data_IF_991739393857
#
_entry.id   IF_991739393857
#
_cell.length_a   1.000
_cell.length_b   1.000
_cell.length_c   1.000
_cell.angle_alpha   90.00
_cell.angle_beta   90.00
_cell.angle_gamma   90.00
#
_symmetry.space_group_name_H-M   'P 1'
#
loop_
_entity.id
_entity.type
_entity.pdbx_description
1 polymer ?
#
# COMPACT_ATOMS: atom_id res chain seq x y z
N UNK A 1 18.24 -32.42 -40.49
CA UNK A 1 17.49 -32.62 -39.20
C UNK A 1 18.49 -31.94 -38.37
N UNK A 2 18.15 -30.57 -37.76
CA UNK A 2 18.76 -30.11 -37.02
C UNK A 2 18.58 -30.47 -35.57
N UNK A 3 19.51 -30.66 -34.57
CA UNK A 3 18.81 -31.20 -33.33
C UNK A 3 18.11 -29.38 -32.78
N UNK A 4 17.09 -30.01 -32.19
CA UNK A 4 16.23 -28.90 -31.66
C UNK A 4 17.00 -28.36 -30.21
N UNK A 5 17.75 -27.30 -30.28
CA UNK A 5 18.52 -26.96 -28.55
C UNK A 5 17.81 -27.07 -27.77
N UNK A 6 17.73 -27.43 -26.88
CA UNK A 6 16.66 -27.55 -25.42
C UNK A 6 17.43 -26.79 -25.00
N UNK A 7 17.20 -25.15 -25.33
CA UNK A 7 17.37 -23.48 -24.51
C UNK A 7 16.97 -24.06 -23.64
N UNK A 8 17.86 -24.35 -22.24
CA UNK A 8 17.19 -24.21 -21.38
C UNK A 8 16.81 -23.23 -20.64
N UNK A 9 15.67 -23.05 -19.55
CA UNK A 9 15.26 -21.37 -19.41
C UNK A 9 16.19 -20.79 -18.93
N UNK A 10 16.35 -19.34 -19.10
CA UNK A 10 16.91 -19.09 -18.00
C UNK A 10 16.36 -18.30 -16.83
N UNK A 11 17.18 -19.20 -15.65
CA UNK A 11 16.71 -19.07 -14.60
C UNK A 11 16.28 -17.62 -14.03
N UNK A 12 17.08 -16.48 -14.06
CA UNK A 12 16.65 -15.32 -14.52
C UNK A 12 15.56 -14.48 -14.88
N UNK A 13 15.01 -15.30 -15.94
CA UNK A 13 14.00 -14.72 -16.78
C UNK A 13 12.96 -13.94 -16.04
N UNK A 14 12.42 -14.72 -15.32
CA UNK A 14 11.40 -14.35 -14.38
C UNK A 14 11.47 -14.03 -12.80
N UNK A 15 12.31 -14.02 -12.84
CA UNK A 15 12.68 -12.99 -11.10
C UNK A 15 12.37 -12.11 -10.33
N UNK A 16 12.06 -10.90 -11.49
CA UNK A 16 11.45 -9.56 -10.73
C UNK A 16 10.19 -9.83 -10.78
N UNK A 17 9.41 -11.02 -10.70
CA UNK A 17 7.50 -11.00 -10.98
C UNK A 17 7.77 -12.40 -9.58
N UNK A 18 8.85 -13.11 -9.56
CA UNK A 18 9.17 -14.25 -8.29
C UNK A 18 9.55 -13.32 -6.93
N UNK A 19 10.17 -12.62 -6.99
CA UNK A 19 10.48 -11.51 -5.85
C UNK A 19 9.24 -10.92 -5.58
N UNK A 20 8.60 -10.31 -6.69
CA UNK A 20 7.41 -8.94 -6.55
C UNK A 20 6.53 -10.07 -5.40
N UNK A 21 5.94 -11.24 -6.10
CA UNK A 21 4.73 -12.09 -5.34
C UNK A 21 5.40 -12.23 -4.16
N UNK A 22 7.03 -13.07 -4.31
CA UNK A 22 7.40 -13.33 -2.36
C UNK A 22 7.34 -12.12 -1.86
N UNK A 23 7.69 -10.75 -1.94
CA UNK A 23 7.38 -9.79 -1.10
C UNK A 23 5.92 -9.50 -0.80
N UNK A 24 5.15 -9.54 -1.64
CA UNK A 24 3.45 -9.21 -1.58
C UNK A 24 3.06 -10.44 -0.53
N UNK A 25 3.42 -11.44 -0.75
CA UNK A 25 3.12 -12.46 0.64
C UNK A 25 3.65 -12.26 1.94
N UNK A 26 5.04 -11.71 1.89
CA UNK A 26 5.27 -11.33 3.01
C UNK A 26 4.79 -9.89 3.69
N UNK A 27 4.50 -9.15 3.09
CA UNK A 27 3.50 -8.03 3.09
C UNK A 27 1.97 -8.88 3.92
N UNK A 28 1.60 -9.51 3.36
CA UNK A 28 0.41 -10.10 3.45
C UNK A 28 -0.17 -10.70 5.02
N UNK A 29 1.37 -11.45 5.27
CA UNK A 29 1.20 -12.61 6.47
C UNK A 29 1.43 -11.04 7.73
N UNK A 30 1.62 -9.68 7.56
CA UNK A 30 1.81 -9.10 8.86
C UNK A 30 0.42 -9.16 9.16
N UNK A 31 0.08 -8.85 10.73
CA UNK A 31 -1.25 -8.59 11.22
C UNK A 31 -1.73 -7.05 11.32
N UNK A 32 -2.82 -7.20 11.41
CA UNK A 32 -3.84 -5.78 10.98
C UNK A 32 -2.99 -4.50 11.98
N UNK A 33 -2.12 -4.79 12.43
CA UNK A 33 -1.71 -3.70 13.41
C UNK A 33 0.03 -3.41 12.41
N UNK A 34 0.85 -4.52 11.97
CA UNK A 34 1.92 -4.84 11.06
C UNK A 34 1.11 -3.66 9.77
N UNK A 35 -0.03 -4.44 9.16
CA UNK A 35 -0.05 -4.07 7.60
C UNK A 35 -0.61 -2.41 8.09
N UNK A 36 -1.06 -1.71 8.79
CA UNK A 36 -1.16 -0.11 9.71
C UNK A 36 -0.17 0.90 9.86
N UNK A 37 1.32 -0.12 10.30
CA UNK A 37 2.35 0.31 10.52
C UNK A 37 3.68 0.02 9.18
N UNK A 38 2.85 -0.48 8.57
CA UNK A 38 4.16 -0.62 7.54
C UNK A 38 2.89 0.47 6.23
N UNK A 39 1.99 0.84 6.29
CA UNK A 39 1.19 1.88 5.59
C UNK A 39 1.60 3.12 5.91
N UNK A 40 1.62 3.43 7.07
CA UNK A 40 2.56 4.42 7.92
C UNK A 40 4.05 4.75 7.53
N UNK A 41 4.65 3.71 7.68
CA UNK A 41 6.37 4.18 7.27
C UNK A 41 6.36 4.59 5.56
N UNK A 42 4.86 3.34 4.55
CA UNK A 42 5.82 3.81 3.54
C UNK A 42 4.73 5.59 3.10
N UNK A 43 4.31 6.32 3.97
CA UNK A 43 3.72 7.19 3.88
C UNK A 43 4.90 8.09 4.16
N UNK A 44 5.93 7.90 5.32
CA UNK A 44 6.88 8.67 6.08
C UNK A 44 8.26 8.59 4.93
N UNK A 45 8.21 7.23 4.22
CA UNK A 45 9.13 7.54 3.38
C UNK A 45 8.95 8.39 2.00
N UNK A 46 7.70 8.29 1.63
CA UNK A 46 7.45 9.14 0.70
C UNK A 46 7.13 10.50 1.34
N UNK A 47 7.85 11.16 2.46
CA UNK A 47 7.88 12.74 2.72
C UNK A 47 6.97 12.94 3.80
N UNK A 48 5.92 12.38 4.43
CA UNK A 48 4.80 12.67 4.95
C UNK A 48 5.48 12.53 6.84
N UNK A 49 4.85 13.04 7.45
CA UNK A 49 4.55 13.03 8.75
C UNK A 49 3.32 11.97 9.80
N UNK A 50 3.46 10.80 9.85
CA UNK A 50 2.07 9.92 10.22
C UNK A 50 1.97 10.11 11.72
N UNK A 51 0.34 10.00 11.79
CA UNK A 51 -0.26 10.01 13.49
C UNK A 51 -0.84 8.79 13.25
N UNK A 52 -0.74 7.40 13.73
CA UNK A 52 -1.64 6.05 13.61
C UNK A 52 -1.96 6.63 15.61
N UNK A 53 -3.38 6.07 14.64
CA UNK A 53 -4.76 5.85 15.97
C UNK A 53 -4.57 4.62 16.81
N UNK A 54 -4.51 4.70 18.01
CA UNK A 54 -4.51 3.55 19.16
C UNK A 54 -5.74 3.23 18.49
N UNK A 55 -5.19 1.54 19.14
CA UNK A 55 -6.69 0.47 19.19
C UNK A 55 -7.80 0.72 19.59
N UNK A 56 -8.85 0.94 19.02
CA UNK A 56 -10.67 0.87 19.26
C UNK A 56 -10.48 2.53 19.41
N UNK A 57 -9.91 3.37 18.26
CA UNK A 57 -10.44 5.26 18.43
C UNK A 57 -11.41 4.94 17.19
N UNK A 58 -12.33 6.06 18.33
CA UNK A 58 -13.31 6.36 17.31
C UNK A 58 -13.45 7.47 16.26
N UNK A 59 -11.89 7.93 16.01
CA UNK A 59 -11.15 8.87 14.90
C UNK A 59 -11.80 8.48 13.94
N UNK A 60 -12.70 7.62 13.30
CA UNK A 60 -13.01 7.60 12.02
C UNK A 60 -11.95 7.12 10.95
N UNK A 61 -10.95 6.82 11.24
CA UNK A 61 -9.50 6.89 10.85
C UNK A 61 -8.21 6.00 11.37
N UNK A 62 -7.22 5.07 10.86
CA UNK A 62 -6.86 4.42 10.99
C UNK A 62 -5.22 5.15 11.12
N UNK A 63 -4.51 6.21 10.05
CA UNK A 63 -3.95 7.08 9.85
C UNK A 63 -4.02 8.33 9.68
N UNK A 64 -3.28 9.26 10.05
CA UNK A 64 -3.35 11.13 9.57
C UNK A 64 -1.80 11.17 8.76
N UNK A 65 -1.65 11.13 7.96
CA UNK A 65 -0.67 12.16 7.23
C UNK A 65 -0.59 13.07 6.82
N UNK A 66 0.19 13.84 6.73
CA UNK A 66 0.59 15.42 6.67
C UNK A 66 2.06 15.89 6.68
N UNK A 67 2.40 16.73 5.71
CA UNK A 67 3.83 17.41 5.86
C UNK A 67 4.44 17.71 6.88
N UNK A 68 3.22 18.09 7.47
CA UNK A 68 3.77 18.94 9.44
C UNK A 68 3.57 18.27 10.24
N UNK A 69 2.58 17.05 9.95
CA UNK A 69 2.47 15.87 11.26
C UNK A 69 1.44 16.22 12.02
N UNK A 70 0.68 17.70 11.91
CA UNK A 70 -0.51 18.01 12.34
C UNK A 70 -1.80 17.54 11.36
N UNK A 71 -1.51 18.17 10.73
CA UNK A 71 -2.80 18.40 9.38
C UNK A 71 -3.41 19.66 9.14
N UNK A 72 -1.91 20.45 9.86
CA UNK A 72 -2.68 22.52 9.49
C UNK A 72 -2.16 21.95 8.39
N UNK A 73 -1.18 21.62 7.45
CA UNK A 73 -0.92 22.02 6.18
C UNK A 73 -1.55 20.52 5.14
N UNK A 74 -1.47 21.15 3.95
CA UNK A 74 -1.82 20.40 2.83
C UNK A 74 -0.59 19.74 1.99
N UNK A 75 -1.06 18.67 1.70
CA UNK A 75 -2.08 17.57 1.63
C UNK A 75 -2.45 16.97 3.19
N UNK A 76 -3.51 16.78 3.64
CA UNK A 76 -3.78 15.89 4.71
C UNK A 76 -4.22 15.14 4.14
N UNK A 77 -3.95 13.59 4.49
CA UNK A 77 -4.28 12.85 3.76
C UNK A 77 -4.38 11.75 5.27
N UNK A 78 -6.02 11.32 5.16
CA UNK A 78 -7.18 10.98 6.30
C UNK A 78 -6.42 8.88 5.48
N UNK A 79 -6.11 8.36 6.28
CA UNK A 79 -6.42 6.77 5.40
C UNK A 79 -7.42 6.16 6.71
N UNK A 80 -7.68 4.94 5.82
CA UNK A 80 -8.05 3.71 6.16
C UNK A 80 -7.58 2.29 5.96
N UNK A 81 -7.50 1.86 6.60
CA UNK A 81 -6.54 -0.17 6.24
C UNK A 81 -7.55 -1.14 6.85
N UNK A 82 -7.98 -2.05 5.52
CA UNK A 82 -9.14 -2.82 5.88
C UNK A 82 -7.91 -4.10 5.72
N UNK A 83 -7.24 -4.92 6.50
CA UNK A 83 -6.66 -5.82 6.35
C UNK A 83 -7.33 -7.39 6.50
N UNK A 84 -8.60 -8.03 5.93
CA UNK A 84 -9.04 -8.57 5.96
C UNK A 84 -9.13 -9.54 4.13
N UNK A 85 -9.76 -11.10 3.96
CA UNK A 85 -10.08 -11.19 2.99
C UNK A 85 -11.24 -10.52 1.88
N UNK A 86 -12.04 -10.29 2.87
CA UNK A 86 -13.20 -9.82 2.04
C UNK A 86 -12.93 -8.52 1.47
N UNK A 87 -13.49 -8.70 -0.12
CA UNK A 87 -12.98 -7.39 -0.91
C UNK A 87 -14.40 -5.75 -0.48
N UNK A 88 -13.88 -4.68 -0.63
CA UNK A 88 -14.65 -3.64 -0.06
C UNK A 88 -15.71 -2.93 -1.34
N UNK A 89 -16.86 -2.52 -1.00
CA UNK A 89 -17.57 -2.38 -1.68
C UNK A 89 -18.21 -0.66 -1.80
N UNK A 90 -18.82 -0.42 -2.11
CA UNK A 90 -18.87 0.99 -2.80
C UNK A 90 -19.65 2.16 -1.52
N UNK A 91 -20.17 0.95 -0.48
CA UNK A 91 -20.70 1.07 1.18
C UNK A 91 -19.94 1.80 2.01
N UNK A 92 -18.87 0.71 1.82
CA UNK A 92 -17.79 0.86 2.73
C UNK A 92 -17.03 2.61 2.15
N UNK A 93 -16.58 2.35 1.36
CA UNK A 93 -16.32 3.89 0.30
C UNK A 93 -16.85 4.67 0.99
N UNK A 94 -18.08 4.74 0.53
CA UNK A 94 -19.16 6.20 1.06
C UNK A 94 -19.19 6.18 2.60
N UNK A 95 -19.08 5.21 3.09
CA UNK A 95 -18.91 5.69 4.55
C UNK A 95 -17.45 6.34 5.05
N UNK A 96 -16.33 6.03 4.45
CA UNK A 96 -15.19 6.48 5.03
C UNK A 96 -15.48 7.88 4.81
N UNK A 97 -15.66 8.31 2.89
CA UNK A 97 -16.33 9.68 2.77
C UNK A 97 -16.44 10.19 3.36
N UNK A 98 -17.85 9.73 4.21
CA UNK A 98 -19.11 10.57 4.79
C UNK A 98 -18.21 11.52 5.90
N UNK A 99 -17.18 11.04 6.83
CA UNK A 99 -16.52 11.69 7.81
C UNK A 99 -15.38 12.83 7.57
N UNK A 100 -15.35 12.90 5.81
CA UNK A 100 -14.01 13.52 5.71
C UNK A 100 -14.19 14.95 5.51
N UNK A 101 -13.58 16.05 5.54
CA UNK A 101 -13.07 17.62 5.50
C UNK A 101 -13.41 17.70 4.02
N UNK A 102 -13.95 18.75 2.78
CA UNK A 102 -13.04 19.02 1.94
C UNK A 102 -12.29 19.01 1.01
N UNK A 103 -11.17 19.46 2.36
CA UNK A 103 -9.82 19.85 1.96
C UNK A 103 -8.88 18.61 2.12
N UNK A 104 -9.45 17.37 2.55
CA UNK A 104 -8.95 16.30 3.11
C UNK A 104 -8.32 15.12 1.71
N UNK A 105 -7.72 13.99 1.95
CA UNK A 105 -7.38 13.30 0.63
C UNK A 105 -7.76 11.96 1.39
N UNK A 106 -8.05 11.52 0.61
CA UNK A 106 -8.09 9.97 0.86
C UNK A 106 -7.18 9.05 0.51
N UNK A 107 -6.98 7.78 1.29
CA UNK A 107 -6.25 6.93 0.93
C UNK A 107 -7.06 5.63 1.85
N UNK A 108 -7.85 4.88 0.84
CA UNK A 108 -8.33 3.66 1.21
C UNK A 108 -7.54 2.10 0.81
N UNK A 109 -6.67 1.67 1.97
CA UNK A 109 -5.97 0.00 1.55
C UNK A 109 -6.88 -0.98 1.77
N UNK A 110 -7.08 -1.65 1.40
CA UNK A 110 -7.64 -3.06 1.49
C UNK A 110 -6.45 -4.53 0.79
N UNK A 111 -6.64 -5.07 1.43
CA UNK A 111 -5.52 -6.27 1.11
C UNK A 111 -6.81 -7.53 0.82
N UNK A 112 -7.87 -7.66 0.73
CA UNK A 112 -8.71 -8.05 0.20
C UNK A 112 -9.76 -7.59 -1.24
N UNK A 113 -8.91 -6.19 -1.60
CA UNK A 113 -8.90 -5.67 -2.76
C UNK A 113 -10.70 -4.88 -2.44
N UNK A 114 -10.68 -4.52 -4.12
CA UNK A 114 -12.38 -3.52 -4.20
C UNK A 114 -13.37 -4.03 -5.30
N UNK A 115 -14.94 -3.89 -5.25
CA UNK A 115 -15.14 -4.52 -5.97
C UNK A 115 -15.18 -2.87 -7.13
N UNK A 116 -15.83 -3.56 -8.56
CA UNK A 116 -16.05 -1.82 -9.35
C UNK A 116 -17.10 -1.43 -8.98
N UNK A 117 -17.99 -1.26 -7.90
CA UNK A 117 -18.70 -0.04 -7.84
C UNK A 117 -17.77 1.06 -6.26
N UNK A 118 -17.14 0.05 -5.77
CA UNK A 118 -16.15 0.25 -4.86
C UNK A 118 -15.21 1.73 -6.07
N UNK A 119 -14.63 0.98 -6.79
CA UNK A 119 -13.62 1.58 -7.48
C UNK A 119 -14.47 3.10 -8.00
N UNK A 120 -15.33 2.78 -8.72
CA UNK A 120 -17.18 4.37 -9.60
C UNK A 120 -16.87 5.28 -8.44
N UNK A 121 -17.30 4.74 -6.97
CA UNK A 121 -17.64 5.34 -5.92
C UNK A 121 -16.33 6.43 -5.32
N UNK A 122 -15.47 5.80 -5.60
CA UNK A 122 -14.05 6.53 -5.48
C UNK A 122 -13.82 7.55 -6.00
N UNK A 123 -13.78 6.94 -8.16
CA UNK A 123 -13.38 8.16 -8.71
C UNK A 123 -14.24 9.39 -8.72
N UNK A 124 -15.99 9.17 -8.78
CA UNK A 124 -16.76 10.58 -8.39
C UNK A 124 -16.67 10.92 -7.49
N UNK A 125 -16.21 10.86 -6.29
CA UNK A 125 -15.40 11.03 -5.13
C UNK A 125 -15.38 12.93 -5.24
N UNK A 126 -16.13 14.22 -4.24
CA UNK A 126 -15.56 15.07 -4.07
C UNK A 126 -14.51 15.35 -3.48
N UNK A 127 -14.21 14.56 -2.48
CA UNK A 127 -12.84 14.41 -1.68
C UNK A 127 -11.80 13.02 -2.37
N UNK A 128 -10.46 14.00 -3.42
CA UNK A 128 -10.09 12.81 -3.84
C UNK A 128 -9.47 12.03 -2.93
N UNK A 129 -9.80 10.73 -3.75
CA UNK A 129 -9.60 9.35 -3.07
C UNK A 129 -8.51 8.33 -3.82
N UNK A 130 -7.30 7.63 -3.10
CA UNK A 130 -6.65 6.78 -3.95
C UNK A 130 -6.97 5.20 -2.84
N UNK A 131 -7.09 4.50 -3.86
CA UNK A 131 -7.34 2.85 -3.29
C UNK A 131 -5.72 2.36 -3.48
N UNK A 132 -5.74 1.54 -2.35
CA UNK A 132 -4.73 0.49 -2.55
C UNK A 132 -4.95 -0.79 -2.70
N UNK A 133 -4.88 -1.61 -3.28
CA UNK A 133 -4.78 -3.49 -2.65
C UNK A 133 -3.43 -3.60 -2.46
N UNK A 134 -3.12 -5.08 -2.25
CA UNK A 134 -1.99 -5.27 -1.88
C UNK A 134 -0.86 -5.40 -2.83
N UNK A 135 -1.59 -5.33 -4.11
CA UNK A 135 -0.09 -4.88 -5.42
C UNK A 135 0.19 -3.48 -4.94
N UNK A 136 -0.63 -2.57 -4.84
CA UNK A 136 -0.34 -1.04 -4.72
C UNK A 136 0.40 -0.97 -3.01
N UNK A 137 0.14 -1.65 -2.65
CA UNK A 137 0.64 -1.57 -0.99
C UNK A 137 2.44 -1.96 -1.53
N UNK A 138 2.32 -2.93 -2.39
CA UNK A 138 3.77 -3.73 -2.24
C UNK A 138 4.89 -2.80 -3.19
N UNK A 139 4.37 -2.03 -4.45
CA UNK A 139 4.71 -1.63 -5.11
C UNK A 139 4.72 -0.16 -4.21
N UNK A 140 4.24 0.61 -3.89
CA UNK A 140 4.88 1.78 -3.07
C UNK A 140 5.90 1.35 -1.94
N UNK A 141 5.75 0.20 -1.21
CA UNK A 141 7.29 -0.01 -0.68
C UNK A 141 8.60 -0.21 -1.05
N UNK A 142 8.35 -0.84 -2.41
CA UNK A 142 9.58 -0.76 -2.94
C UNK A 142 10.21 0.24 -3.76
N UNK A 143 9.18 0.68 -4.56
CA UNK A 143 9.06 2.74 -5.42
C UNK A 143 10.33 3.73 -4.02
N UNK A 144 9.68 3.18 -2.28
CA UNK A 144 10.51 4.11 -1.61
C UNK A 144 11.22 3.39 -0.69
N UNK A 145 11.97 2.30 -0.88
CA UNK A 145 12.29 1.37 0.34
C UNK A 145 13.33 1.92 1.22
N UNK A 146 14.36 2.32 -0.12
CA UNK A 146 15.13 3.27 0.56
C UNK A 146 15.15 4.22 1.24
N UNK A 147 14.31 5.20 1.08
CA UNK A 147 13.70 5.60 2.44
C UNK A 147 12.92 5.60 3.29
N UNK A 148 13.05 3.89 3.87
CA UNK A 148 12.05 3.66 4.86
C UNK A 148 12.73 3.29 5.98
N UNK A 149 12.11 3.78 7.57
CA UNK A 149 12.65 4.07 8.59
C UNK A 149 13.30 2.51 9.23
N UNK A 150 13.98 2.31 10.24
CA UNK A 150 14.58 1.13 10.71
C UNK A 150 13.04 0.41 10.95
N UNK A 151 11.82 0.67 11.42
CA UNK A 151 10.69 0.15 11.96
C UNK A 151 10.33 -0.29 10.59
N UNK A 152 10.15 0.48 9.75
CA UNK A 152 9.22 -0.17 8.70
C UNK A 152 10.03 -1.31 7.92
N UNK A 153 11.69 -0.96 8.19
CA UNK A 153 12.18 -2.33 7.26
C UNK A 153 12.33 -3.70 7.96
N UNK A 154 11.75 -3.38 9.76
CA UNK A 154 11.78 -4.28 10.39
C UNK A 154 10.42 -5.25 10.23
N UNK A 155 9.32 -4.42 9.61
CA UNK A 155 8.24 -5.31 9.27
C UNK A 155 8.89 -6.25 7.77
N UNK A 156 9.32 -5.28 6.86
CA UNK A 156 9.89 -6.07 5.61
C UNK A 156 10.81 -6.00 5.71
N UNK A 157 12.36 -6.57 5.68
CA UNK A 157 13.66 -6.67 5.26
C UNK A 157 13.49 -7.60 4.03
N UNK A 158 13.90 -6.24 3.35
CA UNK A 158 14.32 -6.39 2.08
C UNK A 158 15.78 -6.00 1.76
N UNK A 159 16.70 -6.71 0.54
CA UNK A 159 17.89 -6.49 0.05
C UNK A 159 18.26 -6.19 -1.19
N UNK A 160 18.89 -5.22 -1.51
CA UNK A 160 19.06 -4.90 -2.86
C UNK A 160 19.84 -6.04 -3.55
N UNK A 161 19.99 -6.63 -4.80
CA UNK A 161 21.20 -7.29 -5.40
C UNK A 161 21.18 -6.83 -6.78
N UNK A 162 22.43 -7.27 -7.33
CA UNK A 162 22.53 -6.20 -8.97
C UNK A 162 22.36 -7.18 -9.37
N UNK A 163 21.68 -7.79 -10.71
CA UNK A 163 21.64 -8.78 -12.55
C UNK A 163 21.88 -7.84 -13.46
N UNK A 164 22.05 -8.94 -14.18
CA UNK A 164 22.69 -8.80 -15.75
C UNK A 164 20.99 -8.08 -16.11
N UNK A 165 21.00 -7.01 -16.81
CA UNK A 165 20.16 -6.39 -17.53
C UNK A 165 19.71 -7.56 -18.58
N UNK A 166 18.52 -8.16 -18.47
CA UNK A 166 17.71 -8.75 -19.39
C UNK A 166 17.89 -8.21 -21.21
N UNK A 167 18.46 -8.90 -22.16
CA UNK A 167 18.41 -8.49 -23.31
C UNK A 167 17.36 -8.38 -24.11
#
# INVERSE_FOLDING_TARGET
MVPEENVEPDPLADYESIAFERIKDQVNRLGWEGMQQLIAGILRAMGYKTQVSPPGSDLGRDILASPDGFGFERPRIVVEVKHRKQTMGSTDIRSFLGGRHPDDRGLYVSTGGFTKDARYEADRSTVPLALWTLDEVTKALLDNYESTDTKTRSLISLRTFYGPVAD
#
